data_IF_915502650907
#
_entry.id   IF_915502650907
#
_cell.length_a   1.000
_cell.length_b   1.000
_cell.length_c   1.000
_cell.angle_alpha   90.00
_cell.angle_beta   90.00
_cell.angle_gamma   90.00
#
_symmetry.space_group_name_H-M   'P 1'
#
loop_
_entity.id
_entity.type
_entity.pdbx_description
1 polymer ?
#
# COMPACT_ATOMS: atom_id res chain seq x y z
N UNK A 1 15.78 3.99 30.07
CA UNK A 1 17.28 3.87 30.05
C UNK A 1 17.46 4.07 28.55
N UNK A 2 17.90 5.49 28.21
CA UNK A 2 18.03 6.44 27.25
C UNK A 2 18.52 6.00 26.15
N UNK A 3 18.60 5.20 24.55
CA UNK A 3 19.29 5.28 23.97
C UNK A 3 19.68 6.44 23.24
N UNK A 4 21.11 6.95 23.27
CA UNK A 4 21.51 7.97 21.82
C UNK A 4 21.65 7.36 20.58
N UNK A 5 21.45 7.78 19.76
CA UNK A 5 21.80 7.55 18.44
C UNK A 5 22.66 9.02 18.07
N UNK A 6 23.58 8.92 16.72
CA UNK A 6 24.53 9.91 16.65
C UNK A 6 24.23 9.60 14.91
N UNK A 7 23.14 9.66 13.92
CA UNK A 7 23.01 9.41 12.50
C UNK A 7 23.80 10.98 11.81
N UNK A 8 23.79 10.67 10.73
CA UNK A 8 24.52 12.17 10.35
C UNK A 8 23.09 12.07 9.32
N UNK A 9 22.02 11.63 8.99
CA UNK A 9 20.83 12.48 8.78
C UNK A 9 19.91 11.77 9.76
N UNK A 10 19.06 12.48 10.36
CA UNK A 10 17.45 11.96 10.58
C UNK A 10 16.12 12.24 10.35
N UNK A 11 15.09 11.53 9.74
CA UNK A 11 14.29 11.50 8.81
C UNK A 11 12.83 11.26 9.97
N UNK A 12 12.20 12.32 9.92
CA UNK A 12 11.21 12.13 10.34
C UNK A 12 10.20 11.80 9.27
N UNK A 13 9.55 10.60 9.51
CA UNK A 13 8.42 9.92 9.07
C UNK A 13 8.59 9.50 7.48
N UNK A 14 8.31 8.03 7.42
CA UNK A 14 8.33 6.97 6.96
C UNK A 14 7.63 6.91 5.36
N UNK A 15 6.74 7.85 4.81
CA UNK A 15 6.45 8.48 3.61
C UNK A 15 7.41 8.11 2.55
N UNK A 16 6.22 8.61 1.21
CA UNK A 16 7.41 8.17 -0.01
C UNK A 16 8.66 9.16 0.29
N UNK A 17 8.56 10.41 0.46
CA UNK A 17 9.51 11.25 0.81
C UNK A 17 10.85 10.72 1.15
N UNK A 18 10.30 10.45 2.84
CA UNK A 18 11.40 10.23 4.22
C UNK A 18 12.08 8.74 3.85
N UNK A 19 11.43 7.62 2.70
CA UNK A 19 11.83 6.23 2.68
C UNK A 19 12.96 6.56 1.44
N UNK A 20 12.62 7.43 0.63
CA UNK A 20 13.15 7.76 -0.85
C UNK A 20 14.63 8.14 -0.34
N UNK A 21 14.74 9.10 0.74
CA UNK A 21 15.44 10.18 1.31
C UNK A 21 16.50 8.79 2.13
N UNK A 22 15.99 8.21 2.94
CA UNK A 22 16.59 7.19 3.60
C UNK A 22 17.22 6.10 2.65
N UNK A 23 16.61 5.75 2.02
CA UNK A 23 17.08 4.90 0.39
C UNK A 23 18.28 5.20 0.21
N UNK A 24 18.55 6.69 -0.86
CA UNK A 24 19.48 7.42 -1.62
C UNK A 24 20.45 7.56 -0.33
N UNK A 25 20.13 8.15 1.02
CA UNK A 25 21.68 8.21 1.61
C UNK A 25 22.13 6.63 1.73
N UNK A 26 21.42 5.45 2.30
CA UNK A 26 21.92 4.33 2.81
C UNK A 26 22.44 3.97 1.75
N UNK A 27 22.44 4.08 0.56
CA UNK A 27 22.98 3.66 -0.76
C UNK A 27 24.21 4.51 -0.72
N UNK A 28 24.34 5.47 -0.44
CA UNK A 28 26.11 5.92 -0.18
C UNK A 28 27.08 6.09 0.55
N UNK A 29 26.16 4.98 1.88
CA UNK A 29 26.92 4.76 3.01
C UNK A 29 26.86 5.71 4.30
N UNK A 30 26.01 6.44 3.95
CA UNK A 30 25.45 7.51 5.05
C UNK A 30 24.68 7.39 6.27
N UNK A 31 25.15 7.17 7.34
CA UNK A 31 24.35 6.95 8.60
C UNK A 31 23.05 7.45 8.51
N UNK A 32 22.08 6.79 8.16
CA UNK A 32 20.20 7.14 8.72
C UNK A 32 19.83 6.62 9.82
N UNK A 33 18.88 7.41 10.54
CA UNK A 33 18.03 7.20 11.22
C UNK A 33 16.57 7.72 10.91
N UNK A 34 15.31 6.77 10.78
CA UNK A 34 14.28 7.04 10.33
C UNK A 34 13.62 7.01 11.72
N UNK A 35 12.43 7.71 11.59
CA UNK A 35 11.63 7.58 12.96
C UNK A 35 9.97 7.81 11.92
N UNK A 36 9.36 6.58 12.49
CA UNK A 36 7.78 7.14 12.11
C UNK A 36 7.16 6.56 12.90
N UNK A 37 6.23 7.74 13.33
CA UNK A 37 5.40 7.41 14.28
C UNK A 37 4.30 6.45 14.49
N UNK A 38 3.51 6.03 13.10
CA UNK A 38 2.14 5.02 13.05
C UNK A 38 3.09 3.88 12.37
N UNK A 39 2.13 3.65 10.84
CA UNK A 39 2.68 3.09 9.77
C UNK A 39 3.52 3.10 9.50
N UNK A 40 4.97 2.40 8.55
CA UNK A 40 5.42 2.74 7.61
C UNK A 40 4.96 2.61 5.76
N UNK A 41 5.44 3.83 5.24
CA UNK A 41 4.97 3.70 3.83
C UNK A 41 3.95 4.77 3.66
N UNK A 42 3.68 5.52 4.54
CA UNK A 42 2.86 7.01 4.41
C UNK A 42 1.81 6.60 3.92
N UNK A 43 0.84 7.77 3.84
CA UNK A 43 -0.82 7.78 3.21
C UNK A 43 -0.84 7.30 1.76
N UNK A 44 -0.19 7.49 1.12
CA UNK A 44 -0.42 6.71 -0.22
C UNK A 44 -0.55 4.92 0.06
N UNK A 45 0.46 4.49 0.89
CA UNK A 45 0.54 2.77 0.64
C UNK A 45 -0.94 2.54 1.84
N UNK A 46 -0.91 3.26 2.95
CA UNK A 46 -1.89 2.89 4.12
C UNK A 46 -3.48 2.99 3.52
N UNK A 47 -3.40 4.96 3.29
CA UNK A 47 -5.14 4.81 3.26
C UNK A 47 -5.13 5.63 1.97
N UNK A 48 -4.45 5.65 1.02
CA UNK A 48 -5.43 6.38 -0.59
C UNK A 48 -4.87 5.59 -1.52
N UNK A 49 -3.70 5.98 -2.24
CA UNK A 49 -3.63 4.60 -3.59
C UNK A 49 -3.40 3.71 -3.58
N UNK A 50 -2.67 3.07 -2.86
CA UNK A 50 -2.74 1.72 -3.07
C UNK A 50 -4.40 1.17 -2.75
N UNK A 51 -5.09 1.12 -1.67
CA UNK A 51 -6.12 0.81 -1.17
C UNK A 51 -7.20 1.08 -2.15
N UNK A 52 -7.57 2.19 -2.83
CA UNK A 52 -8.50 2.80 -3.54
C UNK A 52 -8.16 1.83 -5.01
N UNK A 53 -6.57 1.87 -5.61
CA UNK A 53 -6.52 0.97 -6.68
C UNK A 53 -7.22 -0.61 -6.58
N UNK A 54 -6.56 -0.88 -5.35
CA UNK A 54 -7.11 -2.33 -4.93
C UNK A 54 -8.54 -2.46 -5.15
N UNK A 55 -8.98 -1.67 -4.51
CA UNK A 55 -10.88 -1.27 -4.17
C UNK A 55 -11.09 -1.42 -5.82
N UNK A 56 -10.53 -0.99 -6.50
CA UNK A 56 -11.14 -0.58 -7.91
C UNK A 56 -10.89 -1.31 -8.95
N UNK A 57 -9.77 -2.31 -8.79
CA UNK A 57 -9.55 -3.24 -9.17
C UNK A 57 -10.82 -4.52 -8.97
N UNK A 58 -10.98 -4.88 -7.70
CA UNK A 58 -11.88 -5.29 -7.10
C UNK A 58 -13.60 -5.20 -7.97
N UNK A 59 -13.77 -4.16 -7.87
CA UNK A 59 -14.98 -3.13 -8.65
C UNK A 59 -14.78 -3.94 -10.37
N UNK A 60 -14.05 -3.68 -10.77
CA UNK A 60 -13.29 -3.98 -12.05
C UNK A 60 -14.13 -5.63 -12.30
N UNK A 61 -13.67 -6.94 -11.39
CA UNK A 61 -13.85 -8.03 -11.63
C UNK A 61 -15.33 -8.12 -11.65
N UNK A 62 -16.36 -7.60 -10.45
CA UNK A 62 -17.51 -7.75 -10.49
C UNK A 62 -18.07 -7.17 -11.45
N UNK A 63 -17.85 -5.89 -12.18
CA UNK A 63 -18.67 -5.70 -13.62
C UNK A 63 -18.26 -6.30 -14.77
N UNK A 64 -17.06 -6.81 -14.83
CA UNK A 64 -16.38 -8.02 -15.73
C UNK A 64 -17.84 -8.88 -15.53
N UNK A 65 -17.94 -9.74 -14.71
CA UNK A 65 -19.20 -10.48 -14.91
C UNK A 65 -20.59 -10.39 -15.27
N UNK A 66 -21.04 -9.09 -14.71
CA UNK A 66 -21.92 -8.25 -15.21
C UNK A 66 -22.86 -8.12 -16.64
N UNK A 67 -21.12 -7.68 -17.27
CA UNK A 67 -21.09 -7.23 -18.18
C UNK A 67 -20.78 -9.05 -19.36
N UNK A 68 -20.33 -9.45 -19.05
CA UNK A 68 -20.25 -10.72 -19.78
C UNK A 68 -21.26 -11.12 -20.79
N UNK A 69 -22.51 -11.40 -20.50
CA UNK A 69 -23.11 -11.87 -21.69
C UNK A 69 -23.50 -11.00 -22.57
N UNK A 70 -22.89 -9.51 -22.60
CA UNK A 70 -22.99 -8.80 -23.77
C UNK A 70 -21.73 -9.35 -24.89
N UNK A 71 -20.66 -10.17 -24.64
CA UNK A 71 -19.79 -10.48 -25.09
C UNK A 71 -19.78 -12.31 -25.42
N UNK A 72 -21.19 -12.33 -25.03
CA UNK A 72 -21.16 -13.84 -25.31
C UNK A 72 -20.84 -14.86 -24.28
N UNK A 73 -20.55 -14.38 -23.25
CA UNK A 73 -19.95 -15.02 -22.52
C UNK A 73 -20.49 -15.38 -20.93
N UNK A 74 -21.79 -16.13 -20.72
CA UNK A 74 -22.40 -16.72 -19.51
C UNK A 74 -21.49 -17.14 -18.12
N UNK A 75 -21.60 -16.01 -17.33
CA UNK A 75 -20.74 -16.24 -16.07
C UNK A 75 -21.65 -16.49 -14.62
N UNK A 76 -22.47 -16.53 -14.76
CA UNK A 76 -23.87 -16.46 -13.76
C UNK A 76 -23.66 -14.95 -13.03
N UNK A 77 -24.34 -15.00 -11.66
CA UNK A 77 -24.72 -14.01 -11.22
C UNK A 77 -23.19 -13.81 -10.60
N UNK A 78 -23.00 -12.51 -9.89
CA UNK A 78 -21.46 -12.44 -9.14
C UNK A 78 -22.28 -12.38 -7.52
N UNK A 79 -21.06 -12.74 -6.99
CA UNK A 79 -21.97 -12.58 -5.17
C UNK A 79 -20.13 -12.11 -4.54
N UNK A 80 -20.73 -11.08 -4.56
CA UNK A 80 -19.82 -9.82 -3.55
C UNK A 80 -19.44 -9.81 -2.02
N UNK A 81 -18.86 -11.22 -1.58
CA UNK A 81 -18.31 -11.08 -0.24
C UNK A 81 -17.33 -9.40 0.21
N UNK A 82 -17.78 -8.34 0.92
CA UNK A 82 -16.78 -7.37 1.17
C UNK A 82 -16.22 -7.58 2.46
N UNK A 83 -16.12 -8.71 3.24
CA UNK A 83 -15.42 -8.59 3.96
C UNK A 83 -13.90 -9.09 3.23
N UNK A 84 -14.30 -10.07 2.63
CA UNK A 84 -13.13 -10.89 1.58
C UNK A 84 -12.49 -9.78 0.80
N UNK A 85 -13.51 -8.60 0.14
CA UNK A 85 -12.52 -7.27 -0.91
C UNK A 85 -12.02 -6.69 0.62
N UNK A 86 -12.28 -6.27 1.61
CA UNK A 86 -11.50 -5.89 2.41
C UNK A 86 -10.28 -6.43 3.08
N UNK A 87 -10.15 -7.75 3.00
CA UNK A 87 -9.04 -8.66 3.18
C UNK A 87 -8.06 -8.76 2.30
N UNK A 88 -8.41 -8.54 1.22
CA UNK A 88 -7.70 -8.33 -0.19
C UNK A 88 -6.68 -7.00 -0.64
N UNK A 89 -7.64 -6.47 0.26
CA UNK A 89 -7.13 -5.08 -0.09
C UNK A 89 -5.96 -4.37 0.99
N UNK A 90 -6.01 -5.06 2.12
CA UNK A 90 -5.28 -5.30 3.53
C UNK A 90 -4.05 -6.21 2.93
N UNK A 91 -4.28 -6.96 2.40
CA UNK A 91 -3.18 -7.91 1.91
C UNK A 91 -2.31 -7.30 0.51
N UNK A 92 -2.78 -6.54 0.10
CA UNK A 92 -2.12 -5.52 -1.22
C UNK A 92 -1.00 -5.07 -0.20
N UNK A 93 -1.71 -3.93 0.82
CA UNK A 93 -1.19 -2.65 1.44
C UNK A 93 0.12 -3.86 2.28
N UNK A 94 -0.08 -4.94 2.56
CA UNK A 94 0.76 -5.61 3.29
C UNK A 94 2.04 -5.78 2.46
N UNK A 95 1.68 -6.39 1.26
CA UNK A 95 2.93 -6.95 0.10
C UNK A 95 3.85 -5.93 -0.32
N UNK A 96 3.32 -4.83 -0.44
CA UNK A 96 4.48 -3.58 -0.41
C UNK A 96 4.71 -3.19 0.68
#
# INVERSE_FOLDING_TARGET
MTTRLTPDICIIGGGSGGLSVAAAAAAFGVDVVLVEKGKMGGDCLNYGCVPSKAMIAAGKHAHAIAEAPSFGVTAGEAKVNFRKVHDHVHSVIGAI
#
